data_IF_695057491662
#
_entry.id   IF_695057491662
#
_cell.length_a   1.000
_cell.length_b   1.000
_cell.length_c   1.000
_cell.angle_alpha   90.00
_cell.angle_beta   90.00
_cell.angle_gamma   90.00
#
_symmetry.space_group_name_H-M   'P 1'
#
loop_
_entity.id
_entity.type
_entity.pdbx_description
1 polymer ?
#
# COMPACT_ATOMS: atom_id res chain seq x y z
N UNK A 1 9.43 -13.12 21.86
CA UNK A 1 9.92 -14.26 23.49
C UNK A 1 9.64 -15.67 22.85
N UNK A 2 10.94 -16.01 22.66
CA UNK A 2 12.57 -15.85 23.08
C UNK A 2 13.20 -16.63 21.54
N UNK A 3 14.12 -15.95 20.78
CA UNK A 3 15.19 -15.29 21.27
C UNK A 3 15.28 -14.16 20.24
N UNK A 4 16.05 -13.33 19.96
CA UNK A 4 17.38 -13.20 19.71
C UNK A 4 18.36 -12.11 19.50
N UNK A 5 19.89 -11.71 19.51
CA UNK A 5 19.94 -10.65 19.30
C UNK A 5 20.50 -10.41 18.00
N UNK A 6 20.64 -8.49 18.27
CA UNK A 6 21.49 -7.75 16.88
C UNK A 6 20.63 -7.78 15.99
N UNK A 7 19.82 -8.28 15.72
CA UNK A 7 18.91 -8.12 14.17
C UNK A 7 17.73 -6.10 14.55
N UNK A 8 18.11 -4.97 14.35
CA UNK A 8 17.13 -3.66 14.66
C UNK A 8 16.25 -4.46 13.07
N UNK A 9 15.72 -5.10 12.85
CA UNK A 9 14.35 -4.96 11.86
C UNK A 9 13.32 -4.12 12.23
N UNK A 10 13.57 -2.82 12.11
CA UNK A 10 12.65 -2.00 11.64
C UNK A 10 11.53 -2.77 11.19
N UNK A 11 10.24 -2.99 11.61
CA UNK A 11 9.07 -3.83 10.71
C UNK A 11 8.14 -2.46 10.38
N UNK A 12 8.24 -2.29 9.28
CA UNK A 12 7.56 -0.97 8.82
C UNK A 12 6.45 -1.47 8.20
N UNK A 13 5.47 -0.75 9.24
CA UNK A 13 4.12 -0.96 9.19
C UNK A 13 3.38 -0.08 8.62
N UNK A 14 2.69 -0.43 7.39
CA UNK A 14 1.68 0.40 6.40
C UNK A 14 0.26 0.59 7.30
N UNK A 15 0.42 1.67 7.03
CA UNK A 15 -1.42 1.63 7.73
C UNK A 15 -2.60 1.28 6.81
N UNK A 16 -3.41 0.30 6.98
CA UNK A 16 -4.24 -0.39 5.89
C UNK A 16 -5.83 -0.26 6.57
N UNK A 17 -6.68 -0.58 5.57
CA UNK A 17 -8.06 -0.22 6.13
C UNK A 17 -8.62 -0.80 5.14
N UNK A 18 -10.43 -1.59 5.82
CA UNK A 18 -10.77 -2.10 5.45
C UNK A 18 -12.48 -1.74 5.22
N UNK A 19 -13.29 -1.37 4.03
CA UNK A 19 -14.61 -0.56 4.25
C UNK A 19 -14.96 -1.81 3.70
N UNK A 20 -15.53 -2.50 4.34
CA UNK A 20 -16.75 -3.72 4.48
C UNK A 20 -17.85 -3.19 3.60
N UNK A 21 -18.54 -2.19 3.89
CA UNK A 21 -19.48 -1.21 2.96
C UNK A 21 -19.00 -1.27 1.25
N UNK A 22 -17.99 -1.17 0.87
CA UNK A 22 -17.93 -1.42 -0.70
C UNK A 22 -16.77 -2.02 -0.68
N UNK A 23 -16.55 -3.26 0.30
CA UNK A 23 -15.30 -4.25 -0.11
C UNK A 23 -14.48 -4.10 -0.23
N UNK A 24 -13.66 -2.70 -0.20
CA UNK A 24 -12.62 -1.72 -0.63
C UNK A 24 -11.46 -1.93 0.56
N UNK A 25 -10.71 -3.08 0.03
CA UNK A 25 -9.21 -2.12 1.18
C UNK A 25 -7.78 -1.15 0.54
N UNK A 26 -7.67 -0.61 1.21
CA UNK A 26 -6.88 0.46 1.27
C UNK A 26 -5.45 0.86 1.97
N UNK A 27 -4.86 1.02 1.78
CA UNK A 27 -3.27 1.20 1.68
C UNK A 27 -2.57 2.55 1.74
N UNK A 28 -2.34 3.21 3.07
CA UNK A 28 -1.42 4.14 2.81
C UNK A 28 0.02 4.43 2.96
N UNK A 29 0.60 5.42 2.10
CA UNK A 29 2.01 5.35 1.94
C UNK A 29 2.27 6.96 2.35
N UNK A 30 2.67 7.09 3.26
CA UNK A 30 3.62 7.93 3.68
C UNK A 30 4.31 9.17 3.27
N UNK A 31 5.05 10.81 3.86
CA UNK A 31 5.68 10.98 3.40
C UNK A 31 7.22 10.46 3.36
N UNK A 32 7.39 10.28 4.72
CA UNK A 32 8.65 9.56 4.94
C UNK A 32 8.37 7.59 5.16
N UNK A 33 9.17 6.77 4.40
CA UNK A 33 9.24 5.40 4.46
C UNK A 33 10.09 4.88 4.14
N UNK A 34 11.39 5.71 3.39
CA UNK A 34 12.65 4.71 3.21
C UNK A 34 14.25 4.82 3.73
N UNK A 35 14.16 6.41 4.31
CA UNK A 35 15.72 6.63 4.53
C UNK A 35 16.08 6.27 6.29
N UNK A 36 15.41 5.90 7.23
CA UNK A 36 15.47 5.72 8.22
C UNK A 36 16.17 4.11 8.31
N UNK A 37 16.29 3.23 6.90
CA UNK A 37 17.10 2.21 7.41
C UNK A 37 17.87 1.47 6.40
N UNK A 38 19.26 1.41 5.87
CA UNK A 38 19.70 0.43 4.82
C UNK A 38 19.87 -0.53 5.01
N UNK A 39 17.78 -0.63 5.17
CA UNK A 39 17.62 -1.90 4.29
C UNK A 39 16.63 -1.80 3.26
N UNK A 40 17.22 -1.87 2.08
CA UNK A 40 16.30 -1.09 0.57
C UNK A 40 14.62 -1.36 1.03
N UNK A 41 14.27 -0.15 0.32
CA UNK A 41 13.25 -0.03 0.67
C UNK A 41 12.15 -0.57 -0.02
N UNK A 42 10.61 -0.59 0.52
CA UNK A 42 9.66 -0.65 -0.06
C UNK A 42 9.62 -2.15 -1.35
N UNK A 43 10.60 -3.53 -0.42
CA UNK A 43 10.59 -4.73 -1.09
C UNK A 43 9.60 -5.35 -2.07
N UNK A 44 9.43 -6.10 -2.85
CA UNK A 44 8.25 -6.16 -3.85
C UNK A 44 7.33 -7.47 -3.27
N UNK A 45 7.38 -8.10 -2.46
CA UNK A 45 7.39 -9.05 -1.31
C UNK A 45 6.18 -8.48 0.10
N UNK A 46 6.44 -7.16 -0.09
CA UNK A 46 4.92 -6.27 0.65
C UNK A 46 4.31 -6.15 0.05
N UNK A 47 4.11 -5.51 -1.33
CA UNK A 47 2.98 -5.76 -1.93
C UNK A 47 2.38 -6.95 -2.15
N UNK A 48 3.17 -7.80 -2.32
CA UNK A 48 2.00 -9.22 -2.40
C UNK A 48 1.88 -9.86 -1.51
N UNK A 49 2.15 -9.18 -0.07
CA UNK A 49 1.67 -9.58 1.62
C UNK A 49 0.33 -8.95 1.32
N UNK A 50 0.59 -7.74 1.28
CA UNK A 50 -1.03 -6.66 1.16
C UNK A 50 -2.25 -7.00 0.58
N UNK A 51 -1.70 -7.29 -1.26
CA UNK A 51 -2.73 -8.13 -1.88
C UNK A 51 -3.22 -9.11 -1.17
N UNK A 52 -2.31 -10.28 -0.55
CA UNK A 52 -2.82 -11.43 0.15
C UNK A 52 -3.55 -11.03 1.10
N UNK A 53 -3.74 -10.09 1.77
CA UNK A 53 -4.34 -9.73 2.99
C UNK A 53 -5.93 -8.75 2.37
N UNK A 54 -6.07 -8.37 1.66
CA UNK A 54 -7.05 -7.81 0.60
C UNK A 54 -7.81 -8.77 0.31
N UNK A 55 -7.04 -10.44 0.05
CA UNK A 55 -7.61 -11.42 -0.81
C UNK A 55 -8.32 -12.04 0.48
N UNK A 56 -7.55 -11.97 1.56
CA UNK A 56 -8.01 -13.00 3.04
C UNK A 56 -9.07 -12.40 3.59
N UNK A 57 -9.36 -10.44 3.16
CA UNK A 57 -10.56 -9.67 3.79
C UNK A 57 -11.81 -10.03 2.81
N UNK A 58 -11.69 -10.62 2.07
CA UNK A 58 -12.72 -10.83 0.89
C UNK A 58 -12.78 -9.15 -0.18
N UNK A 59 -11.87 -8.67 -0.38
CA UNK A 59 -12.15 -7.20 -0.71
C UNK A 59 -12.08 -7.66 -2.18
N UNK A 60 -12.89 -6.62 -2.81
CA UNK A 60 -13.35 -6.55 -4.43
C UNK A 60 -11.41 -6.02 -5.28
N UNK A 61 -11.21 -4.73 -4.22
CA UNK A 61 -10.43 -3.94 -4.89
C UNK A 61 -9.10 -3.72 -3.62
N UNK A 62 -8.18 -3.65 -3.88
CA UNK A 62 -6.78 -3.07 -3.23
C UNK A 62 -6.44 -1.63 -4.04
N UNK A 63 -6.86 -0.49 -3.19
CA UNK A 63 -6.26 0.90 -3.38
C UNK A 63 -5.07 1.28 -2.78
N UNK A 64 -3.52 1.85 -3.42
CA UNK A 64 -2.94 2.16 -2.58
C UNK A 64 -2.69 3.82 -3.07
N UNK A 65 -2.61 4.48 -1.88
CA UNK A 65 -2.35 5.76 -1.70
C UNK A 65 -1.42 6.29 -0.91
N UNK A 66 -0.40 7.17 -1.84
CA UNK A 66 0.96 7.62 -1.99
C UNK A 66 0.64 8.85 -2.36
N UNK A 67 1.59 9.54 -0.54
CA UNK A 67 1.37 10.75 -0.35
C UNK A 67 2.91 11.72 -2.19
N UNK A 68 2.40 12.52 -2.70
CA UNK A 68 3.12 13.09 -3.68
C UNK A 68 4.37 13.55 -2.76
N UNK A 69 4.40 14.14 -1.59
CA UNK A 69 5.93 14.51 -0.88
C UNK A 69 6.76 12.90 -0.92
N UNK A 70 6.56 12.16 -1.02
CA UNK A 70 7.22 10.73 -0.73
C UNK A 70 8.52 10.91 -2.06
N UNK A 71 9.51 10.77 -1.45
CA UNK A 71 10.56 10.95 -2.24
C UNK A 71 10.73 10.00 -3.34
N UNK A 72 9.96 8.31 -2.88
CA UNK A 72 10.37 7.45 -4.19
C UNK A 72 9.31 7.32 -4.52
N UNK A 73 8.23 8.15 -4.74
CA UNK A 73 6.94 7.85 -5.48
C UNK A 73 6.96 7.31 -7.24
N UNK A 74 8.56 7.72 -7.68
CA UNK A 74 8.85 7.50 -9.26
C UNK A 74 9.15 6.29 -9.03
N UNK A 75 9.60 5.57 -8.13
CA UNK A 75 10.33 3.94 -7.94
C UNK A 75 8.71 3.41 -7.73
N UNK A 76 7.83 4.14 -6.63
CA UNK A 76 6.80 2.97 -6.94
C UNK A 76 5.75 3.06 -8.01
N UNK A 77 5.35 3.81 -8.80
CA UNK A 77 5.00 3.96 -10.13
C UNK A 77 5.86 2.47 -11.27
N UNK A 78 6.77 2.39 -10.96
CA UNK A 78 7.45 1.13 -11.50
C UNK A 78 7.18 -0.33 -10.63
N UNK A 79 7.46 -0.08 -9.43
CA UNK A 79 6.74 -1.33 -8.73
C UNK A 79 5.44 -1.86 -8.79
N UNK A 80 4.14 -0.95 -8.83
CA UNK A 80 3.00 -1.10 -8.35
C UNK A 80 2.73 -1.69 -10.42
N UNK A 81 3.42 -1.17 -11.56
CA UNK A 81 3.33 -1.70 -12.67
C UNK A 81 3.59 -3.02 -12.63
N UNK A 82 4.37 -3.53 -11.53
CA UNK A 82 4.91 -5.18 -11.85
C UNK A 82 3.91 -6.23 -11.09
N UNK A 83 2.93 -5.21 -10.52
CA UNK A 83 2.06 -6.18 -10.08
C UNK A 83 0.54 -5.60 -10.01
N UNK A 84 0.30 -5.08 -11.55
CA UNK A 84 -1.28 -4.91 -12.11
C UNK A 84 -1.32 -3.79 -10.89
N UNK A 85 -1.25 -2.57 -10.16
CA UNK A 85 -1.43 -1.68 -9.96
C UNK A 85 -1.43 -0.52 -10.83
N UNK A 86 -2.85 -0.24 -11.31
CA UNK A 86 -2.84 0.77 -11.96
C UNK A 86 -3.22 2.24 -11.18
N UNK A 87 -2.91 3.43 -12.14
CA UNK A 87 -2.79 4.51 -11.32
C UNK A 87 -4.47 5.29 -11.92
N UNK A 88 -5.59 5.25 -10.84
CA UNK A 88 -6.47 5.74 -11.28
C UNK A 88 -7.16 7.08 -10.62
N UNK A 89 -8.25 7.66 -10.79
CA UNK A 89 -8.94 8.70 -10.89
C UNK A 89 -9.15 9.14 -9.07
N UNK A 90 -8.77 10.33 -8.23
CA UNK A 90 -9.64 10.53 -7.08
C UNK A 90 -10.45 10.73 -6.94
N UNK A 91 -11.28 10.46 -7.50
CA UNK A 91 -12.61 10.34 -7.90
C UNK A 91 -13.72 9.35 -7.69
N UNK A 92 -12.71 8.38 -8.02
CA UNK A 92 -13.03 6.90 -7.59
C UNK A 92 -13.49 6.78 -6.41
N UNK A 93 -12.43 6.68 -5.53
CA UNK A 93 -12.47 6.90 -4.21
C UNK A 93 -13.39 7.64 -3.26
N UNK A 94 -14.50 7.96 -3.77
CA UNK A 94 -16.13 8.71 -3.13
C UNK A 94 -16.04 9.16 -2.06
N UNK A 95 -15.30 8.69 -0.56
CA UNK A 95 -15.64 9.08 0.50
C UNK A 95 -14.69 9.55 1.60
N UNK A 96 -13.38 8.79 1.16
CA UNK A 96 -12.37 8.76 2.47
C UNK A 96 -11.09 9.60 2.68
N UNK A 97 -11.06 10.42 1.42
CA UNK A 97 -9.52 10.95 1.30
C UNK A 97 -10.06 12.75 1.69
N UNK A 98 -11.37 12.95 2.20
CA UNK A 98 -11.78 14.13 2.49
C UNK A 98 -10.18 15.26 3.30
N UNK A 99 -9.32 15.90 2.47
CA UNK A 99 -8.23 16.66 3.30
C UNK A 99 -6.93 16.25 2.37
N UNK A 100 -6.20 15.54 2.39
CA UNK A 100 -4.81 15.22 1.82
C UNK A 100 -5.38 15.60 -0.19
N UNK A 101 -4.90 16.52 -0.15
CA UNK A 101 -5.02 17.60 -1.44
C UNK A 101 -3.68 17.13 -2.34
N UNK A 102 -2.49 16.40 -1.80
CA UNK A 102 -1.63 15.81 -2.67
C UNK A 102 -1.08 14.44 -2.33
N UNK A 103 -1.68 13.74 -2.96
CA UNK A 103 -1.62 12.39 -3.04
C UNK A 103 -1.63 11.75 -4.79
N UNK A 104 -1.75 10.49 -5.08
CA UNK A 104 -1.47 9.88 -6.30
C UNK A 104 -1.87 8.38 -5.45
N UNK A 105 -2.88 7.66 -6.42
CA UNK A 105 -3.77 6.84 -6.10
C UNK A 105 -3.36 5.71 -7.03
N UNK A 106 -3.06 4.00 -7.11
CA UNK A 106 -2.82 3.07 -7.46
C UNK A 106 -4.44 2.18 -7.22
N UNK A 107 -4.60 1.38 -8.23
CA UNK A 107 -5.57 0.36 -7.76
C UNK A 107 -5.36 -0.16 -8.44
N UNK A 108 -5.73 -1.77 -7.92
CA UNK A 108 -6.07 -3.42 -8.80
C UNK A 108 -7.55 -4.33 -8.43
N UNK A 109 -8.05 -4.95 -9.40
CA UNK A 109 -8.92 -6.12 -8.39
C UNK A 109 -8.07 -6.64 -7.77
N UNK A 110 -9.02 -7.26 -6.86
CA UNK A 110 -8.44 -8.31 -6.16
C UNK A 110 -9.18 -9.53 -6.95
N UNK A 111 -8.16 -10.04 -6.77
CA UNK A 111 -8.72 -11.47 -7.85
C UNK A 111 -8.92 -12.86 -6.25
N UNK A 112 -11.09 -12.54 -6.41
CA UNK A 112 -11.33 -13.62 -5.63
C UNK A 112 -11.38 -14.99 -5.69
N UNK A 113 -10.42 -15.70 -4.84
CA UNK A 113 -10.90 -17.33 -5.37
C UNK A 113 -11.89 -17.71 -4.97
N UNK A 114 -12.13 -18.69 -6.37
CA UNK A 114 -13.68 -19.16 -6.03
C UNK A 114 -13.67 -20.96 -5.29
#
# INVERSE_FOLDING_TARGET
VITDGHDQTVVQSYTCFFDQGTANFFVYIGESNIEESNIGGFKRMTYINLIKLAERMNAEKAYFIVSKRNVDIKQYKKEFNLIDLHKVSRKELKCHLRGTQEIVVYSRQVAQHP
#
